data_IF_895625259477
#
_entry.id   IF_895625259477
#
_cell.length_a   1.000
_cell.length_b   1.000
_cell.length_c   1.000
_cell.angle_alpha   90.00
_cell.angle_beta   90.00
_cell.angle_gamma   90.00
#
_symmetry.space_group_name_H-M   'P 1'
#
loop_
_entity.id
_entity.type
_entity.pdbx_description
1 polymer ?
#
# COMPACT_ATOMS: atom_id res chain seq x y z
N UNK A 1 5.20 -21.58 4.30
CA UNK A 1 5.52 -20.61 3.19
C UNK A 1 7.00 -22.20 3.34
N UNK A 2 7.36 -22.03 1.75
CA UNK A 2 8.69 -23.19 2.08
C UNK A 2 9.95 -22.66 2.48
N UNK A 3 10.79 -23.57 3.00
CA UNK A 3 11.66 -22.99 3.59
C UNK A 3 13.12 -22.11 3.21
N UNK A 4 12.80 -22.27 1.53
CA UNK A 4 13.98 -21.11 0.70
C UNK A 4 13.02 -19.75 0.92
N UNK A 5 11.75 -19.32 0.78
CA UNK A 5 11.16 -18.60 1.06
C UNK A 5 11.60 -17.44 2.87
N UNK A 6 11.48 -18.42 3.35
CA UNK A 6 11.89 -17.82 5.03
C UNK A 6 13.52 -17.56 4.72
N UNK A 7 14.68 -17.69 4.13
CA UNK A 7 15.51 -17.25 3.72
C UNK A 7 15.69 -16.03 3.48
N UNK A 8 14.98 -16.01 2.18
CA UNK A 8 14.66 -14.84 1.40
C UNK A 8 14.24 -13.54 2.43
N UNK A 9 13.44 -13.91 2.83
CA UNK A 9 12.66 -12.92 3.54
C UNK A 9 13.67 -12.19 4.95
N UNK A 10 14.27 -13.40 5.67
CA UNK A 10 15.47 -12.96 6.32
C UNK A 10 16.64 -12.51 5.63
N UNK A 11 17.46 -12.03 4.50
CA UNK A 11 18.16 -11.32 3.65
C UNK A 11 17.62 -9.95 3.20
N UNK A 12 16.20 -9.89 3.04
CA UNK A 12 15.67 -8.67 2.79
C UNK A 12 15.58 -8.23 4.07
N UNK A 13 15.27 -8.36 4.95
CA UNK A 13 15.00 -7.97 6.19
C UNK A 13 16.70 -7.61 6.92
N UNK A 14 18.01 -8.08 6.80
CA UNK A 14 18.97 -7.87 6.80
C UNK A 14 19.37 -6.53 5.96
N UNK A 15 19.28 -6.73 4.67
CA UNK A 15 19.30 -5.75 4.08
C UNK A 15 18.66 -4.34 4.19
N UNK A 16 17.72 -4.08 4.75
CA UNK A 16 16.90 -3.55 5.33
C UNK A 16 16.44 -3.27 6.86
N UNK A 17 17.35 -2.76 7.74
CA UNK A 17 17.13 -3.47 9.11
C UNK A 17 15.84 -2.69 9.86
N UNK A 18 15.19 -1.70 8.68
CA UNK A 18 13.93 -0.63 8.95
C UNK A 18 12.54 -0.85 8.96
N UNK A 19 13.04 -2.07 8.30
CA UNK A 19 11.69 -3.39 7.40
C UNK A 19 11.23 -4.13 8.92
N UNK A 20 10.09 -4.27 9.17
CA UNK A 20 9.32 -5.84 9.53
C UNK A 20 10.10 -7.21 9.37
N UNK A 21 10.06 -7.81 10.19
CA UNK A 21 9.82 -9.44 9.68
C UNK A 21 8.48 -9.66 8.60
N UNK A 22 7.13 -8.97 9.39
CA UNK A 22 6.06 -8.93 8.20
C UNK A 22 6.44 -8.41 7.19
N UNK A 23 7.48 -7.48 6.83
CA UNK A 23 7.49 -6.72 5.48
C UNK A 23 8.33 -7.43 4.80
N UNK A 24 10.06 -8.27 5.60
CA UNK A 24 10.06 -8.81 4.97
C UNK A 24 9.60 -10.46 4.17
N UNK A 25 8.44 -10.84 4.54
CA UNK A 25 7.47 -11.70 3.99
C UNK A 25 6.81 -11.70 3.31
N UNK A 26 6.11 -10.11 3.28
CA UNK A 26 5.38 -9.70 2.22
C UNK A 26 6.03 -9.51 1.23
N UNK A 27 7.34 -8.70 1.10
CA UNK A 27 8.04 -8.74 0.08
C UNK A 27 8.41 -10.04 -1.02
N UNK A 28 9.05 -11.26 -0.09
CA UNK A 28 9.65 -12.19 -0.62
C UNK A 28 8.09 -13.14 -0.90
N UNK A 29 7.11 -12.88 -0.56
CA UNK A 29 5.68 -13.44 -1.10
C UNK A 29 5.66 -12.71 -2.46
N UNK A 30 5.62 -11.29 -2.60
CA UNK A 30 5.56 -10.85 -3.68
C UNK A 30 6.76 -10.95 -4.84
N UNK A 31 7.63 -10.95 -4.60
CA UNK A 31 8.54 -11.19 -5.75
C UNK A 31 8.33 -12.51 -5.99
N UNK A 32 7.97 -13.88 -5.48
CA UNK A 32 7.63 -15.36 -5.68
C UNK A 32 6.55 -15.97 -6.58
N UNK A 33 5.74 -14.86 -7.00
CA UNK A 33 4.43 -14.80 -7.49
C UNK A 33 3.93 -13.89 -8.47
N UNK A 34 4.31 -14.30 -9.75
CA UNK A 34 4.07 -13.06 -10.78
C UNK A 34 2.82 -12.54 -10.79
N UNK A 35 2.66 -11.42 -10.80
CA UNK A 35 1.34 -10.72 -10.96
C UNK A 35 1.02 -10.42 -9.46
N UNK A 36 1.50 -10.38 -8.51
CA UNK A 36 1.44 -10.20 -7.31
C UNK A 36 1.51 -8.81 -7.21
N UNK A 37 0.97 -8.17 -6.65
CA UNK A 37 0.44 -6.46 -5.80
C UNK A 37 1.27 -6.60 -4.49
N UNK A 38 2.06 -5.48 -4.61
CA UNK A 38 2.40 -5.55 -2.96
C UNK A 38 1.70 -4.36 -2.47
N UNK A 39 0.72 -4.18 -1.59
CA UNK A 39 0.20 -3.38 -0.69
C UNK A 39 0.83 -2.61 0.53
N UNK A 40 1.52 -1.63 0.85
CA UNK A 40 2.02 -1.15 1.62
C UNK A 40 2.05 0.17 1.74
N UNK A 41 1.70 1.05 2.87
CA UNK A 41 2.00 2.17 3.70
C UNK A 41 3.49 2.66 3.60
N UNK A 42 4.78 1.59 3.72
CA UNK A 42 5.79 2.20 4.21
C UNK A 42 6.59 2.16 3.05
N UNK A 43 7.25 3.45 2.95
CA UNK A 43 8.26 4.22 2.30
C UNK A 43 9.43 3.05 1.70
N UNK A 44 10.35 2.60 2.50
CA UNK A 44 11.28 1.83 2.25
C UNK A 44 10.99 0.65 1.70
N UNK A 45 9.75 -0.72 1.92
CA UNK A 45 9.14 -1.20 1.56
C UNK A 45 8.76 -0.64 0.02
N UNK A 46 8.10 0.63 -0.79
CA UNK A 46 7.84 0.40 -1.67
C UNK A 46 9.07 1.01 -2.28
N UNK A 47 9.84 1.37 -1.84
CA UNK A 47 11.47 1.31 -2.57
C UNK A 47 11.92 -0.22 -2.80
N UNK A 48 12.14 -0.41 -1.97
CA UNK A 48 12.31 -1.98 -2.22
C UNK A 48 11.96 -2.65 -3.44
N UNK A 49 10.66 -2.92 -3.39
CA UNK A 49 9.59 -3.57 -4.33
C UNK A 49 9.78 -2.69 -5.44
N UNK A 50 10.06 -1.45 -5.73
CA UNK A 50 10.42 -0.78 -7.02
C UNK A 50 11.71 -0.70 -7.52
N UNK A 51 12.55 -1.29 -6.99
CA UNK A 51 13.79 -1.98 -7.13
C UNK A 51 14.18 -3.29 -8.04
N UNK A 52 12.75 -4.26 -7.10
CA UNK A 52 12.93 -5.35 -7.63
C UNK A 52 11.50 -5.71 -9.03
N UNK A 53 11.46 -4.58 -9.61
CA UNK A 53 10.04 -4.79 -10.65
C UNK A 53 8.91 -5.74 -10.09
N UNK A 54 8.53 -5.20 -8.63
CA UNK A 54 7.41 -5.67 -7.94
C UNK A 54 6.54 -4.69 -8.32
N UNK A 55 5.42 -5.08 -8.79
CA UNK A 55 4.21 -3.98 -8.51
C UNK A 55 3.93 -3.48 -7.27
N UNK A 56 3.88 -2.07 -6.73
CA UNK A 56 3.62 -1.62 -5.54
C UNK A 56 2.67 -0.49 -5.49
N UNK A 57 1.76 -0.59 -4.30
CA UNK A 57 0.68 0.32 -4.26
C UNK A 57 0.27 0.64 -2.95
N UNK A 58 -0.46 1.79 -2.52
CA UNK A 58 -0.83 2.23 -1.20
C UNK A 58 -2.29 2.29 -0.86
N UNK A 59 -2.61 2.77 0.17
CA UNK A 59 -4.01 2.61 0.33
C UNK A 59 -5.02 3.83 -0.29
N UNK A 60 -4.49 4.67 -0.67
CA UNK A 60 -5.11 5.93 -2.04
C UNK A 60 -5.20 5.19 -2.88
N UNK A 61 -3.93 4.34 -3.50
CA UNK A 61 -5.12 3.84 -4.81
C UNK A 61 -5.64 3.21 -4.45
N UNK A 62 -6.11 1.87 -3.11
CA UNK A 62 -6.83 0.66 -3.04
C UNK A 62 -8.27 1.66 -3.32
N UNK A 63 -8.61 2.80 -2.84
CA UNK A 63 -9.52 3.92 -3.01
C UNK A 63 -9.91 4.13 -4.53
N UNK A 64 -9.13 4.56 -5.05
CA UNK A 64 -9.24 4.41 -6.78
C UNK A 64 -10.18 2.94 -7.21
N UNK A 65 -9.31 1.53 -7.24
CA UNK A 65 -9.93 0.71 -7.84
C UNK A 65 -11.19 0.36 -7.42
N UNK A 66 -11.38 0.71 -6.14
CA UNK A 66 -12.79 0.74 -5.55
C UNK A 66 -13.82 2.12 -6.49
N UNK A 67 -13.60 2.78 -6.49
CA UNK A 67 -14.51 3.78 -7.19
C UNK A 67 -14.04 3.31 -8.65
N UNK A 68 -13.28 2.83 -9.53
CA UNK A 68 -13.19 2.84 -10.80
C UNK A 68 -13.51 1.62 -11.36
N UNK A 69 -13.77 0.68 -10.38
CA UNK A 69 -14.82 -0.77 -10.37
C UNK A 69 -16.03 -0.59 -10.08
N UNK A 70 -16.43 1.12 -9.88
CA UNK A 70 -17.76 1.13 -9.50
C UNK A 70 -18.39 0.09 -8.27
N UNK A 71 -17.95 -0.12 -7.27
CA UNK A 71 -17.55 -0.94 -6.05
C UNK A 71 -18.76 0.04 -5.09
N UNK A 72 -17.91 1.42 -5.01
CA UNK A 72 -18.81 1.92 -4.10
C UNK A 72 -19.15 3.47 -4.93
N UNK A 73 -20.36 4.58 -4.26
CA UNK A 73 -20.08 5.53 -4.86
C UNK A 73 -18.96 6.68 -4.13
N UNK A 74 -18.94 7.62 -5.27
CA UNK A 74 -18.10 8.64 -5.17
C UNK A 74 -18.22 9.51 -3.62
N UNK A 75 -18.89 9.49 -3.36
CA UNK A 75 -19.95 10.33 -1.93
C UNK A 75 -19.26 9.88 -1.07
N UNK A 76 -19.57 8.14 -0.45
CA UNK A 76 -19.19 7.29 0.54
C UNK A 76 -17.44 7.12 0.02
N UNK A 77 -17.03 6.86 -0.36
CA UNK A 77 -15.20 7.20 -0.56
C UNK A 77 -14.79 8.64 0.05
N UNK A 78 -15.44 9.62 -0.29
CA UNK A 78 -14.70 11.23 0.12
C UNK A 78 -15.62 11.17 1.66
N UNK A 79 -16.38 10.61 1.86
CA UNK A 79 -16.68 10.58 3.54
C UNK A 79 -15.90 9.95 4.10
N UNK A 80 -15.24 8.51 3.78
CA UNK A 80 -14.22 7.39 4.42
C UNK A 80 -13.32 8.14 4.28
N UNK A 81 -12.79 8.62 3.63
CA UNK A 81 -11.28 9.62 3.00
C UNK A 81 -11.35 10.77 4.41
N UNK A 82 -12.57 11.92 4.09
CA UNK A 82 -12.28 12.96 5.50
C UNK A 82 -12.09 12.12 7.04
N UNK A 83 -12.84 11.23 7.31
CA UNK A 83 -12.42 10.28 7.87
C UNK A 83 -11.57 10.07 8.37
N UNK A 84 -10.74 9.12 7.28
CA UNK A 84 -9.38 8.95 7.94
C UNK A 84 -8.37 9.53 8.21
N UNK A 85 -8.84 11.36 7.62
CA UNK A 85 -7.59 12.89 7.83
C UNK A 85 -8.25 13.10 8.61
N UNK A 86 -9.22 12.81 9.49
CA UNK A 86 -9.73 13.48 11.02
C UNK A 86 -8.98 12.48 12.12
N UNK A 87 -8.43 11.40 11.77
CA UNK A 87 -7.80 10.53 12.98
C UNK A 87 -6.61 10.65 12.97
N UNK A 88 -5.97 11.09 14.22
CA UNK A 88 -4.67 10.80 14.57
C UNK A 88 -4.33 9.22 14.76
N UNK A 89 -4.37 8.31 14.91
CA UNK A 89 -3.93 6.99 14.38
C UNK A 89 -3.67 6.79 13.35
N UNK A 90 -4.08 7.38 12.05
CA UNK A 90 -3.90 6.91 11.21
C UNK A 90 -2.99 7.40 10.17
N UNK A 91 -1.88 6.70 9.78
CA UNK A 91 -0.63 7.52 9.05
C UNK A 91 -0.76 7.73 7.48
N UNK A 92 -1.30 8.56 6.83
CA UNK A 92 -1.35 8.54 5.31
C UNK A 92 -0.90 9.86 5.03
N UNK A 93 -0.25 9.91 3.75
CA UNK A 93 0.40 11.50 3.20
C UNK A 93 -0.58 12.39 2.57
N UNK A 94 -0.40 13.36 3.81
CA UNK A 94 -1.61 14.58 4.02
C UNK A 94 -1.69 14.80 2.56
N UNK A 95 -0.81 15.44 2.21
CA UNK A 95 -0.66 16.19 0.98
C UNK A 95 -1.85 15.24 -0.22
N UNK A 96 -1.34 14.28 -0.34
CA UNK A 96 -2.31 13.43 -1.31
C UNK A 96 -3.37 13.02 -0.58
N UNK A 97 -3.59 13.07 0.25
CA UNK A 97 -5.06 12.72 1.04
C UNK A 97 -6.14 13.51 0.72
N UNK A 98 -5.88 15.22 0.81
CA UNK A 98 -6.55 16.32 0.70
C UNK A 98 -6.61 16.31 -0.70
N UNK A 99 -5.50 15.86 -1.61
CA UNK A 99 -6.27 15.68 -3.52
C UNK A 99 -6.54 14.86 -3.75
N UNK A 100 -7.10 13.41 -2.94
CA UNK A 100 -7.96 12.38 -2.91
C UNK A 100 -9.15 13.00 -2.84
N UNK A 101 -9.51 13.65 -1.23
CA UNK A 101 -10.43 14.37 -1.21
C UNK A 101 -11.05 15.31 -1.78
N UNK A 102 -10.25 16.30 -2.42
CA UNK A 102 -10.82 17.13 -3.45
C UNK A 102 -11.55 16.77 -4.58
N UNK A 103 -10.40 15.81 -5.35
CA UNK A 103 -11.20 14.99 -6.35
C UNK A 103 -12.40 14.15 -6.11
N UNK A 104 -12.58 13.44 -5.33
CA UNK A 104 -14.10 12.82 -4.85
C UNK A 104 -14.87 13.79 -4.49
N UNK A 105 -14.55 15.16 -3.95
CA UNK A 105 -15.96 15.98 -3.94
C UNK A 105 -16.15 16.45 -5.52
N UNK A 106 -15.72 16.53 -6.46
CA UNK A 106 -16.00 17.17 -7.62
C UNK A 106 -16.61 15.87 -8.32
N UNK A 107 -16.04 14.67 -7.99
CA UNK A 107 -17.22 13.64 -8.45
C UNK A 107 -18.47 13.52 -7.70
N UNK A 108 -18.90 14.07 -7.32
CA UNK A 108 -20.40 14.10 -6.21
C UNK A 108 -21.53 14.70 -6.72
#
# INVERSE_FOLDING_TARGET
MPGERVLRAQQVVRAAPQLSVHDGFAFALAETHPGCILLTGDGYLRKLAATNKIEVHGFLWVVDEIHQNRLSPAKILCAALRLLAGDSAVRLPRRELAAYIKRYESLR
#
